data_IF_066622694677
#
_entry.id   IF_066622694677
#
_cell.length_a   1.000
_cell.length_b   1.000
_cell.length_c   1.000
_cell.angle_alpha   90.00
_cell.angle_beta   90.00
_cell.angle_gamma   90.00
#
_symmetry.space_group_name_H-M   'P 1'
#
loop_
_entity.id
_entity.type
_entity.pdbx_description
1 polymer ?
#
# COMPACT_ATOMS: atom_id res chain seq x y z
N UNK A 1 -10.63 1.12 9.31
CA UNK A 1 -10.62 1.03 7.98
C UNK A 1 -9.63 0.65 7.32
N UNK A 2 -8.54 0.66 6.96
CA UNK A 2 -7.65 -0.24 6.09
C UNK A 2 -7.73 -1.91 6.37
N UNK A 3 -7.94 -2.53 7.47
CA UNK A 3 -8.15 -3.62 8.29
C UNK A 3 -9.29 -4.32 8.16
N UNK A 4 -10.25 -3.07 7.77
CA UNK A 4 -11.82 -3.67 7.81
C UNK A 4 -11.32 -3.62 6.08
N UNK A 5 -10.84 -2.95 5.36
CA UNK A 5 -11.14 -2.63 3.36
C UNK A 5 -10.92 -4.19 2.93
N UNK A 6 -9.55 -4.62 3.92
CA UNK A 6 -8.44 -5.75 3.89
C UNK A 6 -9.85 -6.81 4.18
N UNK A 7 -9.95 -6.78 5.24
CA UNK A 7 -10.88 -8.35 5.45
C UNK A 7 -12.16 -8.46 4.45
N UNK A 8 -12.93 -7.06 4.33
CA UNK A 8 -13.97 -7.32 3.49
C UNK A 8 -13.57 -7.54 1.81
N UNK A 9 -12.58 -7.16 0.90
CA UNK A 9 -12.58 -7.32 -0.09
C UNK A 9 -12.32 -9.26 -0.61
N UNK A 10 -12.64 -9.02 -1.66
CA UNK A 10 -12.70 -10.75 -2.11
C UNK A 10 -11.38 -10.72 -3.17
N UNK A 11 -10.63 -9.86 -2.79
CA UNK A 11 -9.21 -9.90 -3.95
C UNK A 11 -8.24 -10.89 -3.32
N UNK A 12 -7.44 -11.71 -4.08
CA UNK A 12 -6.13 -12.44 -3.57
C UNK A 12 -4.69 -11.61 -3.15
N UNK A 13 -4.81 -10.26 -4.32
CA UNK A 13 -3.91 -9.70 -4.31
C UNK A 13 -4.11 -7.92 -3.39
N UNK A 14 -3.64 -7.67 -2.57
CA UNK A 14 -3.85 -6.34 -1.90
C UNK A 14 -2.72 -5.48 -2.25
N UNK A 15 -2.27 -4.52 -2.70
CA UNK A 15 -1.09 -3.61 -2.39
C UNK A 15 -1.73 -2.01 -1.49
N UNK A 16 -0.96 -2.24 -0.19
CA UNK A 16 -1.18 -1.20 0.82
C UNK A 16 0.25 -0.31 0.70
N UNK A 17 0.13 1.17 -0.35
CA UNK A 17 0.73 2.04 -0.54
C UNK A 17 1.08 2.99 0.80
N UNK A 18 2.36 3.54 0.80
CA UNK A 18 2.39 4.63 2.18
C UNK A 18 3.34 5.30 1.25
N UNK A 19 3.52 6.53 2.11
CA UNK A 19 3.96 7.87 1.37
C UNK A 19 5.90 7.31 1.37
N UNK A 20 6.57 7.16 3.08
CA UNK A 20 7.50 6.88 2.95
C UNK A 20 8.24 5.67 3.63
N UNK A 21 9.24 5.00 3.50
CA UNK A 21 9.15 3.90 3.39
C UNK A 21 9.70 3.42 4.72
N UNK A 22 10.36 4.63 5.54
CA UNK A 22 9.97 4.08 7.59
C UNK A 22 9.01 4.23 7.65
N UNK A 23 7.67 4.66 7.45
CA UNK A 23 6.17 4.57 7.34
C UNK A 23 5.81 3.71 6.86
N UNK A 24 6.00 2.70 6.01
CA UNK A 24 5.60 1.52 5.57
C UNK A 24 5.96 0.32 5.91
N UNK A 25 7.43 0.12 7.19
CA UNK A 25 7.88 -0.68 7.53
C UNK A 25 6.74 -0.88 9.14
N UNK A 26 6.68 0.86 9.56
CA UNK A 26 6.21 0.50 11.01
C UNK A 26 4.61 0.21 10.74
N UNK A 27 3.98 0.43 9.52
CA UNK A 27 2.57 0.12 9.11
C UNK A 27 2.43 -1.31 8.82
N UNK A 28 3.59 -2.02 8.14
CA UNK A 28 3.75 -3.53 8.10
C UNK A 28 3.67 -4.36 8.86
N UNK A 29 4.60 -3.95 10.42
CA UNK A 29 4.65 -4.79 11.52
C UNK A 29 3.15 -4.90 12.32
N UNK A 30 2.75 -3.40 12.13
CA UNK A 30 1.40 -3.61 12.74
C UNK A 30 0.08 -3.94 12.60
N UNK A 31 -0.01 -4.23 10.47
CA UNK A 31 -0.71 -4.80 10.31
C UNK A 31 -0.59 -6.40 10.29
N UNK A 32 0.64 -6.88 10.43
CA UNK A 32 0.76 -7.94 10.55
C UNK A 32 0.40 -8.74 12.10
N UNK A 33 0.25 -7.87 13.14
CA UNK A 33 -0.29 -8.28 14.30
C UNK A 33 -1.49 -8.29 14.69
N UNK A 34 -2.03 -7.10 13.87
CA UNK A 34 -3.44 -7.23 13.53
C UNK A 34 -4.17 -8.40 12.27
N UNK A 35 -3.18 -9.16 11.52
CA UNK A 35 -3.94 -9.97 10.71
C UNK A 35 -2.95 -11.10 11.04
N UNK A 36 -3.28 -11.61 11.81
CA UNK A 36 -2.15 -12.47 11.55
C UNK A 36 -2.94 -14.35 11.31
N UNK A 37 -3.65 -13.81 11.12
CA UNK A 37 -4.18 -15.46 10.38
C UNK A 37 -4.05 -15.19 8.56
N UNK A 38 -3.83 -13.69 8.00
CA UNK A 38 -3.20 -13.41 6.52
C UNK A 38 -2.10 -13.58 6.64
N UNK A 39 -1.73 -13.85 5.31
CA UNK A 39 0.03 -13.62 4.84
C UNK A 39 -0.03 -11.93 4.62
N UNK A 40 1.04 -11.45 5.15
CA UNK A 40 1.13 -9.80 5.25
C UNK A 40 2.80 -10.06 4.93
N UNK A 41 3.13 -9.33 3.66
CA UNK A 41 4.65 -9.00 3.08
C UNK A 41 5.03 -7.66 2.41
N UNK A 42 6.51 -7.69 3.23
CA UNK A 42 6.94 -6.29 2.95
C UNK A 42 7.59 -6.44 1.43
N UNK A 43 7.54 -5.24 0.67
CA UNK A 43 8.54 -4.87 -0.07
C UNK A 43 8.94 -3.68 -0.09
N UNK A 44 10.31 -3.62 0.54
CA UNK A 44 11.00 -2.80 0.60
C UNK A 44 12.01 -2.56 -0.38
N UNK A 45 12.25 -3.64 -1.14
CA UNK A 45 13.00 -3.09 -2.17
C UNK A 45 12.42 -3.42 -3.92
N UNK A 46 13.45 -2.91 -5.21
CA UNK A 46 12.75 -3.41 -6.43
C UNK A 46 12.98 -4.69 -7.01
N UNK A 47 13.81 -5.49 -6.12
CA UNK A 47 14.14 -7.01 -6.63
C UNK A 47 12.88 -7.86 -5.84
N UNK A 48 12.45 -7.16 -4.66
CA UNK A 48 11.46 -8.01 -4.00
C UNK A 48 10.23 -8.20 -4.97
N UNK A 49 10.03 -9.89 -5.26
CA UNK A 49 8.56 -10.09 -5.81
C UNK A 49 7.47 -9.83 -5.00
N UNK A 50 6.31 -9.70 -5.82
CA UNK A 50 4.83 -9.49 -5.69
C UNK A 50 4.73 -10.95 -5.35
N UNK A 51 4.16 -10.86 -3.62
CA UNK A 51 3.81 -12.41 -3.30
C UNK A 51 2.02 -12.22 -3.08
N UNK A 52 1.89 -13.57 -3.40
CA UNK A 52 0.21 -13.60 -2.75
C UNK A 52 -0.22 -13.12 -1.56
N UNK A 53 -1.21 -12.29 -1.44
CA UNK A 53 -1.76 -11.74 -0.37
C UNK A 53 -1.44 -10.09 -0.54
N UNK A 54 -1.16 -9.86 1.22
CA UNK A 54 -1.11 -8.30 1.38
C UNK A 54 0.00 -7.87 1.25
N UNK A 55 0.91 -6.74 -0.06
CA UNK A 55 1.86 -6.31 0.14
C UNK A 55 2.02 -5.13 0.82
N UNK A 56 2.80 -4.61 1.60
CA UNK A 56 2.97 -3.17 1.88
C UNK A 56 4.14 -2.87 1.29
N UNK A 57 4.22 -1.54 0.78
CA UNK A 57 4.97 -0.98 0.47
C UNK A 57 4.95 0.34 -0.10
N UNK A 58 5.90 0.99 -0.19
CA UNK A 58 6.21 2.58 -0.51
C UNK A 58 5.82 3.10 -1.74
N UNK A 59 4.88 4.12 -2.05
CA UNK A 59 4.66 4.94 -3.88
C UNK A 59 5.61 5.07 -4.31
N UNK A 60 6.87 5.06 -4.11
CA UNK A 60 8.06 4.94 -5.01
C UNK A 60 8.23 3.23 -5.32
N UNK A 61 8.39 2.73 -4.62
CA UNK A 61 8.46 1.46 -5.16
C UNK A 61 7.26 0.66 -5.95
N UNK A 62 6.01 1.24 -5.99
CA UNK A 62 4.47 0.84 -6.82
C UNK A 62 5.10 1.51 -8.54
N UNK A 63 5.78 1.97 -8.38
CA UNK A 63 6.10 2.76 -9.75
C UNK A 63 6.42 1.93 -11.13
N UNK A 64 5.79 1.85 -12.22
CA UNK A 64 5.76 0.98 -12.81
C UNK A 64 4.98 -0.68 -12.03
N UNK A 65 4.66 -0.91 -11.18
CA UNK A 65 4.11 -2.14 -11.05
C UNK A 65 2.44 -1.93 -11.34
N UNK A 66 2.04 -3.27 -11.53
CA UNK A 66 0.58 -3.41 -11.87
C UNK A 66 0.25 -4.20 -11.12
N UNK A 67 -0.56 -3.58 -9.97
CA UNK A 67 -1.39 -4.40 -8.80
C UNK A 67 -3.07 -4.27 -9.28
N UNK A 68 -3.47 -5.46 -8.55
CA UNK A 68 -4.99 -5.74 -8.84
C UNK A 68 -5.87 -4.94 -7.68
N UNK A 69 -5.99 -4.65 -6.76
CA UNK A 69 -6.36 -3.59 -5.84
C UNK A 69 -5.70 -2.70 -4.64
N UNK A 70 -5.41 -1.64 -5.18
CA UNK A 70 -4.71 -0.73 -4.22
C UNK A 70 -5.33 0.11 -3.02
N UNK A 71 -4.86 0.21 -1.82
CA UNK A 71 -5.22 0.64 -0.73
C UNK A 71 -3.80 1.73 -0.92
N UNK A 72 -4.17 3.19 -0.74
CA UNK A 72 -3.28 4.36 -0.61
C UNK A 72 -3.74 5.20 0.71
N UNK A 73 -2.74 4.87 1.63
CA UNK A 73 -2.80 5.52 2.87
C UNK A 73 -2.36 6.85 3.25
N UNK A 74 -2.94 6.88 4.49
CA UNK A 74 -2.61 8.92 4.52
C UNK A 74 -2.13 9.70 3.29
N UNK A 75 -3.40 9.90 2.59
CA UNK A 75 -3.07 10.37 1.79
C UNK A 75 -2.71 12.03 1.57
N UNK A 76 -3.47 12.77 2.98
CA UNK A 76 -3.13 14.04 3.37
C UNK A 76 -1.51 14.50 3.63
N UNK A 77 -0.79 12.98 3.71
CA UNK A 77 0.67 13.50 3.87
C UNK A 77 1.51 13.84 2.30
N UNK A 78 1.12 13.51 1.60
CA UNK A 78 1.34 13.53 0.12
C UNK A 78 1.31 15.36 -0.26
N UNK A 79 0.65 16.26 0.67
CA UNK A 79 0.16 17.63 0.17
C UNK A 79 1.63 18.51 1.05
N UNK A 80 2.28 18.19 1.83
CA UNK A 80 3.08 18.88 3.06
C UNK A 80 4.11 19.14 2.04
N UNK A 81 4.72 18.78 0.98
CA UNK A 81 5.94 18.99 0.24
C UNK A 81 5.23 18.92 -1.35
N UNK A 82 6.16 19.73 -1.84
CA UNK A 82 6.22 20.07 -3.28
C UNK A 82 6.10 18.76 -4.28
N UNK A 83 7.70 17.79 -3.70
CA UNK A 83 8.49 16.46 -4.35
C UNK A 83 7.66 15.81 -4.33
N UNK A 84 6.60 15.67 -3.47
CA UNK A 84 5.69 14.40 -3.22
C UNK A 84 4.33 14.64 -3.96
N UNK A 85 4.56 15.61 -4.45
CA UNK A 85 3.09 16.01 -5.61
C UNK A 85 2.89 14.47 -6.33
N UNK A 86 3.76 13.84 -6.79
CA UNK A 86 3.81 13.10 -8.30
C UNK A 86 3.51 11.34 -7.34
N UNK A 87 3.60 11.06 -6.45
CA UNK A 87 3.94 10.29 -5.62
C UNK A 87 2.23 9.29 -5.48
N UNK A 88 1.33 10.24 -5.04
CA UNK A 88 -0.40 9.94 -4.80
C UNK A 88 -0.53 9.11 -6.51
N UNK A 89 -0.07 10.19 -7.89
CA UNK A 89 -0.37 9.40 -9.33
C UNK A 89 0.05 8.15 -9.36
N UNK A 90 1.47 8.36 -9.09
CA UNK A 90 2.73 6.87 -9.19
C UNK A 90 1.49 5.81 -8.45
N UNK A 91 1.36 5.90 -7.58
CA UNK A 91 0.57 4.57 -6.33
C UNK A 91 -0.90 4.18 -6.90
N UNK A 92 -1.78 5.58 -7.61
CA UNK A 92 -3.30 5.24 -8.22
C UNK A 92 -3.22 4.66 -9.38
N UNK A 93 -1.91 5.18 -10.08
CA UNK A 93 -2.32 4.11 -11.56
C UNK A 93 -1.74 3.06 -11.83
N UNK A 94 -1.39 2.28 -10.49
CA UNK A 94 -0.58 0.69 -10.52
C UNK A 94 -1.75 0.54 -10.10
N UNK A 95 -2.88 0.89 -9.71
CA UNK A 95 -4.39 0.20 -9.72
C UNK A 95 -5.10 -0.29 -10.93
N UNK A 96 -5.55 -1.63 -10.78
CA UNK A 96 -5.85 -1.67 -12.39
C UNK A 96 -7.31 -2.37 -12.11
N UNK A 97 -7.83 -2.90 -10.99
CA UNK A 97 -9.65 -3.39 -10.75
C UNK A 97 -9.95 -2.90 -9.76
N UNK A 98 -8.88 -2.33 -8.66
CA UNK A 98 -10.13 -1.10 -7.75
C UNK A 98 -9.13 -0.63 -7.06
N UNK A 99 -9.11 0.89 -6.31
CA UNK A 99 -8.54 2.02 -6.12
C UNK A 99 -9.59 2.46 -4.50
N UNK A 100 -8.62 2.24 -3.38
CA UNK A 100 -8.76 3.16 -2.22
C UNK A 100 -7.92 3.87 -1.93
N UNK A 101 -8.57 5.27 -1.39
CA UNK A 101 -7.76 6.36 -0.58
C UNK A 101 -8.55 6.47 0.68
N UNK A 102 -6.88 6.22 1.86
CA UNK A 102 -7.58 6.61 2.92
C UNK A 102 -6.58 7.66 3.27
N UNK A 103 -7.35 8.77 3.92
CA UNK A 103 -7.03 9.71 4.46
C UNK A 103 -6.01 9.89 6.03
N UNK A 104 -6.49 8.61 6.28
CA UNK A 104 -5.79 8.20 7.73
C UNK A 104 -5.55 6.83 7.89
N UNK A 105 -4.81 6.39 8.83
CA UNK A 105 -3.86 5.81 9.34
C UNK A 105 -4.65 4.89 10.01
#
# INVERSE_FOLDING_TARGET
>A
MVVESIKNSTDKDIAVILKAELETIDFYKQLSIFLKDKEVNLIDNEYCNYEEGINVLSAKLSKGLELDYVILVNANEYKDNENDKGLPYIATTSALHGLEINNVL
#
